data_IF_027396567518
#
_entry.id   IF_027396567518
#
_cell.length_a   1.000
_cell.length_b   1.000
_cell.length_c   1.000
_cell.angle_alpha   90.00
_cell.angle_beta   90.00
_cell.angle_gamma   90.00
#
_symmetry.space_group_name_H-M   'P 1'
#
loop_
_entity.id
_entity.type
_entity.pdbx_description
1 polymer ?
#
# COMPACT_ATOMS: atom_id res chain seq x y z
N UNK A 1 14.50 -16.37 -9.47
CA UNK A 1 12.94 -15.42 -10.14
C UNK A 1 12.11 -15.23 -9.75
N UNK A 2 11.85 -13.89 -8.56
CA UNK A 2 10.71 -13.87 -7.77
C UNK A 2 9.88 -13.89 -8.39
N UNK A 3 8.89 -14.65 -8.93
CA UNK A 3 7.58 -14.77 -9.39
C UNK A 3 6.24 -14.37 -8.19
N UNK A 4 6.50 -13.32 -7.91
CA UNK A 4 5.41 -12.45 -7.04
C UNK A 4 4.24 -12.44 -7.96
N UNK A 5 3.52 -13.34 -8.14
CA UNK A 5 2.18 -13.40 -8.74
C UNK A 5 1.80 -11.92 -8.96
N UNK A 6 1.62 -11.09 -9.88
CA UNK A 6 0.84 -9.78 -9.99
C UNK A 6 -0.11 -9.56 -9.63
N UNK A 7 -0.92 -10.43 -9.50
CA UNK A 7 -2.42 -10.97 -8.85
C UNK A 7 -2.46 -10.63 -7.52
N UNK A 8 -1.53 -10.44 -6.85
CA UNK A 8 -1.66 -10.47 -4.87
C UNK A 8 -1.28 -9.01 -4.64
N UNK A 9 -0.37 -8.13 -5.65
CA UNK A 9 0.00 -6.69 -5.80
C UNK A 9 -1.62 -5.93 -6.24
N UNK A 10 -1.62 -6.88 -6.67
CA UNK A 10 -3.64 -6.60 -7.41
C UNK A 10 -4.22 -6.53 -6.47
N UNK A 11 -4.07 -7.19 -5.44
CA UNK A 11 -5.18 -6.97 -4.39
C UNK A 11 -4.85 -6.45 -3.34
N UNK A 12 -3.66 -5.71 -3.18
CA UNK A 12 -3.09 -4.66 -1.98
C UNK A 12 -3.83 -3.42 -3.04
N UNK A 13 -3.01 -3.40 -4.31
CA UNK A 13 -3.53 -2.40 -5.07
C UNK A 13 -5.20 -1.53 -5.45
N UNK A 14 -5.92 -2.79 -5.49
CA UNK A 14 -7.21 -2.28 -5.47
C UNK A 14 -7.94 -2.27 -4.36
N UNK A 15 -7.54 -2.56 -2.60
CA UNK A 15 -7.75 -2.19 -1.61
C UNK A 15 -7.46 -0.39 -1.78
N UNK A 16 -6.54 -0.41 -2.05
CA UNK A 16 -6.00 1.21 -2.23
C UNK A 16 -6.77 2.50 -2.47
N UNK A 17 -7.11 1.91 -4.65
CA UNK A 17 -8.39 2.65 -4.69
C UNK A 17 -9.43 2.17 -4.74
N UNK A 18 -9.79 0.98 -3.98
CA UNK A 18 -11.25 1.06 -3.70
C UNK A 18 -11.58 1.91 -2.39
N UNK A 19 -10.68 2.47 -1.36
CA UNK A 19 -10.91 3.08 -0.21
C UNK A 19 -10.50 4.07 -0.86
N UNK A 20 -10.38 4.91 -1.91
CA UNK A 20 -9.61 6.26 -2.38
C UNK A 20 -8.57 6.91 -1.31
N UNK A 21 -7.53 6.10 -0.94
CA UNK A 21 -6.75 6.49 -0.07
C UNK A 21 -5.19 8.18 -0.38
N UNK A 22 -5.66 8.00 -2.04
CA UNK A 22 -4.95 8.82 -2.61
C UNK A 22 -5.95 9.46 -3.30
N UNK A 23 -6.19 11.05 -3.60
CA UNK A 23 -6.66 11.64 -4.49
C UNK A 23 -6.92 11.27 -5.91
N UNK A 24 -5.41 11.26 -6.16
CA UNK A 24 -5.06 10.81 -7.38
C UNK A 24 -4.88 9.37 -7.67
N UNK A 25 -5.33 8.38 -8.26
CA UNK A 25 -5.05 6.95 -8.17
C UNK A 25 -3.94 6.64 -9.03
N UNK A 26 -3.54 7.05 -9.83
CA UNK A 26 -1.76 6.81 -9.82
C UNK A 26 -1.08 7.10 -9.06
N UNK A 27 -0.99 8.19 -7.75
CA UNK A 27 0.17 8.19 -6.70
C UNK A 27 0.46 6.54 -5.92
N UNK A 28 -0.06 6.25 -6.11
CA UNK A 28 0.25 4.06 -5.37
C UNK A 28 0.97 4.13 -6.56
N UNK A 29 0.81 4.17 -7.63
CA UNK A 29 2.17 3.44 -8.39
C UNK A 29 3.54 3.50 -9.06
N UNK A 30 3.47 4.65 -8.09
CA UNK A 30 5.35 4.98 -7.99
C UNK A 30 5.98 4.87 -6.48
N UNK A 31 5.15 4.64 -5.42
CA UNK A 31 5.03 4.09 -4.30
C UNK A 31 6.84 2.86 -3.61
N UNK A 32 7.32 2.88 -3.58
CA UNK A 32 8.20 2.14 -2.69
C UNK A 32 8.37 1.46 -1.66
N UNK A 33 8.01 -0.18 -1.30
CA UNK A 33 8.46 -0.32 -0.09
C UNK A 33 9.70 -0.39 0.69
N UNK A 34 9.37 0.18 2.04
CA UNK A 34 10.75 0.73 3.01
C UNK A 34 12.16 -0.02 2.73
N UNK A 35 11.77 -1.30 3.22
CA UNK A 35 13.21 -2.16 3.44
C UNK A 35 12.73 -3.66 3.25
N UNK A 36 11.22 -3.76 2.71
CA UNK A 36 10.64 -5.26 2.81
C UNK A 36 10.34 -5.42 1.43
N UNK A 37 10.43 -6.69 1.07
CA UNK A 37 10.75 -7.31 -0.19
C UNK A 37 8.54 -7.23 -0.61
N UNK A 38 8.49 -7.06 -1.80
CA UNK A 38 6.90 -7.52 -1.84
C UNK A 38 6.59 -8.45 -1.12
N UNK A 39 6.67 -9.57 -1.12
CA UNK A 39 6.08 -11.03 -0.63
C UNK A 39 6.22 -10.51 0.90
N UNK A 40 6.78 -9.45 1.86
CA UNK A 40 6.96 -9.48 3.30
C UNK A 40 5.86 -7.97 3.36
N UNK A 41 5.60 -7.64 2.53
CA UNK A 41 5.04 -6.67 2.57
C UNK A 41 3.22 -7.14 2.21
N UNK A 42 3.01 -8.00 1.63
CA UNK A 42 1.77 -8.92 1.58
C UNK A 42 1.59 -9.71 2.65
N UNK A 43 2.36 -10.65 3.04
CA UNK A 43 2.63 -11.31 4.39
C UNK A 43 1.97 -10.25 5.51
N UNK A 44 2.36 -8.64 5.87
CA UNK A 44 2.32 -7.80 6.86
C UNK A 44 0.62 -7.51 6.46
N UNK A 45 0.09 -7.51 5.29
CA UNK A 45 -1.00 -6.55 5.01
C UNK A 45 -1.75 -8.06 5.14
N UNK A 46 -1.72 -9.19 4.93
CA UNK A 46 -2.77 -9.98 5.05
C UNK A 46 -2.68 -10.04 7.12
N UNK A 47 -1.51 -10.30 7.87
CA UNK A 47 -1.57 -10.01 8.76
C UNK A 47 -2.15 -8.74 9.33
N UNK A 48 -2.23 -7.96 9.08
CA UNK A 48 -2.75 -6.65 10.16
C UNK A 48 -4.20 -6.48 9.41
N UNK A 49 -4.94 -6.99 8.31
CA UNK A 49 -6.30 -6.79 8.15
C UNK A 49 -7.14 -7.94 8.80
N UNK A 50 -6.00 -8.65 9.77
CA UNK A 50 -6.79 -9.58 10.57
C UNK A 50 -7.11 -8.56 11.91
N UNK A 51 -6.86 -7.37 12.21
CA UNK A 51 -6.49 -7.01 13.27
C UNK A 51 -8.20 -6.18 12.97
N UNK A 52 -9.16 -5.97 14.06
CA UNK A 52 -10.06 -4.59 13.99
C UNK A 52 -9.33 -3.62 14.00
N UNK A 53 -8.28 -2.95 13.61
CA UNK A 53 -8.10 -1.49 13.63
C UNK A 53 -7.05 -1.52 12.80
N UNK A 54 -6.91 -2.29 11.74
CA UNK A 54 -6.49 -1.85 10.36
C UNK A 54 -6.69 -0.95 9.64
N UNK A 55 -6.10 -0.03 9.10
CA UNK A 55 -6.41 1.41 8.52
C UNK A 55 -5.28 1.32 7.06
N UNK A 56 -5.59 1.28 6.20
CA UNK A 56 -4.90 1.01 5.29
C UNK A 56 -4.00 2.29 4.99
N UNK A 57 -4.47 3.62 5.30
CA UNK A 57 -3.81 5.13 5.45
C UNK A 57 -2.73 4.25 6.07
N UNK A 58 -2.52 3.93 7.21
CA UNK A 58 -1.77 4.23 8.03
C UNK A 58 -0.97 2.82 7.51
N UNK A 59 -1.41 1.97 7.04
CA UNK A 59 -0.29 0.86 6.74
C UNK A 59 0.40 1.50 5.85
N UNK A 60 -0.10 1.91 4.30
CA UNK A 60 0.57 2.39 2.99
C UNK A 60 1.82 3.15 3.81
N UNK A 61 1.35 4.27 4.72
CA UNK A 61 2.31 5.25 5.20
C UNK A 61 3.81 4.86 6.23
N UNK A 62 3.71 3.88 6.63
CA UNK A 62 4.70 3.10 7.65
C UNK A 62 5.35 2.25 6.86
N UNK A 63 4.85 1.92 5.67
CA UNK A 63 5.54 0.58 4.93
C UNK A 63 5.83 1.03 4.05
N UNK A 64 5.32 1.77 3.12
CA UNK A 64 5.91 2.56 2.15
C UNK A 64 6.53 4.02 2.18
N UNK A 65 7.89 4.08 1.17
CA UNK A 65 8.23 5.49 1.33
C UNK A 65 7.36 6.24 -0.03
N UNK A 66 6.54 6.93 0.27
CA UNK A 66 6.47 8.12 -0.57
C UNK A 66 6.88 9.37 -0.66
N UNK A 67 7.14 10.03 -1.83
CA UNK A 67 7.38 10.66 -2.31
C UNK A 67 6.70 12.46 -1.46
N UNK A 68 6.92 13.85 -1.58
CA UNK A 68 6.43 14.92 -1.37
C UNK A 68 5.12 14.86 -2.00
N UNK A 69 5.20 14.90 -3.22
CA UNK A 69 3.84 15.10 -4.01
C UNK A 69 2.97 13.71 -3.22
N UNK A 70 3.67 12.57 -3.04
CA UNK A 70 2.39 11.69 -3.18
C UNK A 70 1.63 11.94 -1.65
N UNK A 71 2.63 12.18 -0.96
CA UNK A 71 2.23 12.96 0.72
C UNK A 71 0.73 13.81 0.44
N UNK A 72 0.96 14.54 -0.33
CA UNK A 72 0.25 15.59 -0.34
C UNK A 72 -1.39 15.58 -0.99
N UNK A 73 -1.26 13.64 -1.76
CA UNK A 73 -3.02 13.48 -2.33
C UNK A 73 -3.39 12.24 -0.91
N UNK A 74 -2.74 12.11 0.03
CA UNK A 74 -3.23 11.45 0.90
C UNK A 74 -4.54 11.68 1.61
N UNK A 75 -5.83 11.67 1.46
CA UNK A 75 -7.08 12.71 1.72
C UNK A 75 -7.37 12.02 3.20
N UNK A 76 -6.64 11.64 3.78
CA UNK A 76 -6.63 11.36 5.30
C UNK A 76 -5.33 11.02 5.95
N UNK A 77 -4.57 12.09 5.79
CA UNK A 77 -2.89 12.55 6.40
C UNK A 77 -3.35 12.92 7.96
#
# INVERSE_FOLDING_TARGET
MYIISDQFYYELFEAVQMQCIFSDPKTFCDAIPHNLSANDILDLHQQELTKPTFNLTSFISKNFILSNQQQLYLING
#
